data_IF_182167520804
#
_entry.id   IF_182167520804
#
_cell.length_a   1.000
_cell.length_b   1.000
_cell.length_c   1.000
_cell.angle_alpha   90.00
_cell.angle_beta   90.00
_cell.angle_gamma   90.00
#
_symmetry.space_group_name_H-M   'P 1'
#
loop_
_entity.id
_entity.type
_entity.pdbx_description
1 polymer ?
#
# COMPACT_ATOMS: atom_id res chain seq x y z
N UNK A 1 -38.09 13.53 -19.82
CA UNK A 1 -37.71 13.30 -21.17
C UNK A 1 -36.68 14.79 -21.82
N UNK A 2 -36.80 15.98 -21.46
CA UNK A 2 -35.28 17.14 -21.38
C UNK A 2 -34.15 16.70 -20.76
N UNK A 3 -34.51 16.50 -19.44
CA UNK A 3 -33.12 16.18 -18.55
C UNK A 3 -32.33 14.87 -19.28
N UNK A 4 -33.27 13.99 -19.82
CA UNK A 4 -32.43 13.07 -19.91
C UNK A 4 -31.16 12.87 -21.65
N UNK A 5 -32.11 14.09 -22.26
CA UNK A 5 -31.08 14.35 -23.51
C UNK A 5 -30.41 15.75 -22.77
N UNK A 6 -30.02 16.26 -22.21
CA UNK A 6 -29.04 17.36 -21.69
C UNK A 6 -27.72 16.18 -21.06
N UNK A 7 -28.36 15.13 -19.60
CA UNK A 7 -27.11 14.18 -19.84
C UNK A 7 -26.74 13.22 -20.83
N UNK A 8 -27.60 12.85 -22.43
CA UNK A 8 -26.94 12.49 -22.87
C UNK A 8 -25.41 13.39 -23.58
N UNK A 9 -25.70 14.17 -24.13
CA UNK A 9 -25.56 15.48 -25.20
C UNK A 9 -23.77 15.75 -23.95
N UNK A 10 -24.17 16.18 -22.91
CA UNK A 10 -23.18 15.82 -21.62
C UNK A 10 -21.98 14.89 -21.76
N UNK A 11 -22.58 13.35 -21.72
CA UNK A 11 -21.91 12.15 -22.10
C UNK A 11 -21.10 12.18 -23.29
N UNK A 12 -21.72 12.91 -24.08
CA UNK A 12 -21.25 12.86 -26.20
C UNK A 12 -19.59 13.68 -25.72
N UNK A 13 -20.22 14.84 -25.51
CA UNK A 13 -19.60 15.91 -25.00
C UNK A 13 -17.98 15.72 -23.82
N UNK A 14 -18.48 15.18 -23.35
CA UNK A 14 -17.43 14.72 -22.03
C UNK A 14 -16.52 13.50 -22.48
N UNK A 15 -17.36 12.28 -23.52
CA UNK A 15 -16.32 11.22 -24.13
C UNK A 15 -15.65 12.07 -25.65
N UNK A 16 -16.08 12.81 -26.10
CA UNK A 16 -15.44 13.62 -27.22
C UNK A 16 -13.76 14.20 -26.79
N UNK A 17 -14.30 15.25 -25.59
CA UNK A 17 -12.95 15.66 -25.04
C UNK A 17 -12.12 14.50 -24.28
N UNK A 18 -12.21 13.83 -23.73
CA UNK A 18 -11.73 12.66 -23.34
C UNK A 18 -10.61 12.01 -24.36
N UNK A 19 -11.72 11.33 -25.19
CA UNK A 19 -10.97 10.91 -26.41
C UNK A 19 -10.03 11.45 -27.17
N UNK A 20 -10.67 12.70 -27.64
CA UNK A 20 -9.23 13.51 -28.19
C UNK A 20 -7.99 14.24 -27.60
N UNK A 21 -8.04 13.42 -25.95
CA UNK A 21 -6.66 13.95 -24.97
C UNK A 21 -6.42 12.22 -24.71
N UNK A 22 -6.99 11.35 -24.91
CA UNK A 22 -6.22 9.75 -24.73
C UNK A 22 -5.19 9.52 -25.82
N UNK A 23 -4.02 9.93 -25.49
CA UNK A 23 -2.72 9.82 -26.32
C UNK A 23 -2.91 8.02 -26.40
N UNK A 24 -2.55 8.19 -28.30
CA UNK A 24 -2.16 6.60 -28.29
C UNK A 24 -1.28 5.84 -27.31
N UNK A 25 -0.05 6.72 -26.52
CA UNK A 25 0.98 6.51 -25.66
C UNK A 25 0.07 5.12 -24.53
N UNK A 26 -1.25 6.06 -23.91
CA UNK A 26 -1.70 5.91 -23.03
C UNK A 26 -2.50 4.23 -23.44
N UNK A 27 -3.15 4.48 -24.11
CA UNK A 27 -4.13 3.00 -24.94
C UNK A 27 -2.98 1.89 -25.20
N UNK A 28 -1.78 2.22 -25.32
CA UNK A 28 -0.76 1.38 -25.38
C UNK A 28 0.17 0.84 -24.42
N UNK A 29 -0.10 1.30 -23.26
CA UNK A 29 0.15 1.18 -21.65
C UNK A 29 -1.27 0.39 -21.48
N UNK A 30 -1.61 0.53 -21.29
CA UNK A 30 -3.22 -0.12 -21.13
C UNK A 30 -3.29 -1.77 -21.72
N UNK A 31 -3.01 -1.64 -22.94
CA UNK A 31 -3.17 -3.13 -23.32
C UNK A 31 -2.08 -3.87 -23.31
N UNK A 32 -0.67 -3.39 -23.20
CA UNK A 32 0.31 -3.84 -22.12
C UNK A 32 0.20 -4.40 -20.45
N UNK A 33 -0.72 -3.68 -20.01
CA UNK A 33 -1.31 -4.26 -18.49
C UNK A 33 -1.70 -5.35 -18.48
N UNK A 34 -3.06 -5.03 -19.75
CA UNK A 34 -3.90 -6.43 -19.60
C UNK A 34 -3.39 -7.30 -20.07
N UNK A 35 -1.92 -7.45 -21.21
CA UNK A 35 -1.51 -8.49 -21.98
C UNK A 35 -0.52 -9.21 -20.37
N UNK A 36 0.09 -8.17 -19.55
CA UNK A 36 0.95 -8.73 -18.79
C UNK A 36 -0.30 -9.19 -17.50
N UNK A 37 -0.98 -9.05 -17.25
CA UNK A 37 -2.12 -9.65 -16.19
C UNK A 37 -3.00 -10.76 -16.72
N UNK A 38 -3.20 -11.12 -18.15
CA UNK A 38 -3.42 -12.34 -18.76
C UNK A 38 -2.49 -13.02 -18.44
N UNK A 39 -1.03 -13.04 -18.76
CA UNK A 39 0.38 -13.88 -18.71
C UNK A 39 0.50 -13.86 -17.35
N UNK A 40 0.44 -13.28 -16.18
CA UNK A 40 0.76 -13.81 -14.71
C UNK A 40 -0.75 -14.99 -14.25
N UNK A 41 -2.03 -14.99 -14.71
CA UNK A 41 -2.65 -15.84 -14.92
C UNK A 41 -2.36 -17.21 -15.35
N UNK A 42 -1.60 -17.33 -16.38
CA UNK A 42 -1.08 -18.00 -17.34
C UNK A 42 -0.10 -19.02 -16.87
N UNK A 43 0.50 -17.82 -16.04
CA UNK A 43 2.36 -18.21 -15.28
C UNK A 43 1.33 -19.08 -13.76
N UNK A 44 0.42 -18.99 -13.22
CA UNK A 44 -0.19 -19.78 -11.97
C UNK A 44 -0.82 -20.71 -12.88
N UNK A 45 -1.45 -21.11 -13.83
CA UNK A 45 -2.07 -21.95 -13.91
C UNK A 45 -0.93 -23.30 -14.88
N UNK A 46 0.13 -22.54 -15.31
CA UNK A 46 1.34 -23.88 -15.90
C UNK A 46 2.07 -24.07 -14.88
N UNK A 47 2.25 -23.85 -13.70
CA UNK A 47 2.74 -24.31 -12.25
C UNK A 47 4.66 -23.89 -12.59
N UNK A 48 5.33 -23.31 -13.39
CA UNK A 48 6.74 -22.83 -13.66
C UNK A 48 6.61 -21.89 -12.80
N UNK A 49 6.85 -22.06 -11.03
CA UNK A 49 8.11 -20.61 -10.73
C UNK A 49 9.62 -21.39 -10.31
N UNK A 50 10.40 -20.81 -11.19
CA UNK A 50 11.70 -21.98 -10.96
C UNK A 50 12.13 -20.84 -9.84
N UNK A 51 11.76 -20.01 -8.90
CA UNK A 51 12.42 -18.87 -8.04
C UNK A 51 12.46 -18.80 -6.81
N UNK A 52 11.37 -19.83 -6.61
CA UNK A 52 10.38 -19.81 -5.20
C UNK A 52 10.83 -20.72 -3.80
N UNK A 53 10.88 -20.37 -2.87
CA UNK A 53 10.45 -20.97 -1.24
C UNK A 53 9.18 -20.73 -1.18
N UNK A 54 8.57 -21.76 -0.92
CA UNK A 54 7.13 -21.91 -1.25
C UNK A 54 6.43 -21.22 0.27
N UNK A 55 7.25 -20.96 1.07
CA UNK A 55 6.97 -19.72 2.32
C UNK A 55 6.88 -18.69 1.97
N UNK A 56 7.98 -18.12 1.57
CA UNK A 56 7.58 -16.68 1.29
C UNK A 56 6.93 -16.16 0.05
N UNK A 57 6.15 -16.71 -1.01
CA UNK A 57 5.41 -17.01 -1.49
C UNK A 57 4.05 -16.74 -1.39
N UNK A 58 3.27 -17.88 -0.12
CA UNK A 58 2.45 -18.25 0.78
C UNK A 58 2.11 -17.53 1.14
N UNK A 59 3.28 -16.53 2.74
CA UNK A 59 2.93 -15.22 2.88
C UNK A 59 2.59 -14.17 2.02
N UNK A 60 3.31 -13.92 1.17
CA UNK A 60 3.08 -12.86 0.33
C UNK A 60 1.62 -13.23 -0.61
N UNK A 61 1.08 -14.07 -0.52
CA UNK A 61 0.01 -14.42 -1.58
C UNK A 61 -1.36 -14.28 -0.74
N UNK A 62 -1.08 -14.59 0.88
CA UNK A 62 -2.27 -14.52 1.82
C UNK A 62 -2.36 -12.82 2.04
N UNK A 63 -1.34 -12.54 2.26
CA UNK A 63 -1.54 -10.98 2.42
C UNK A 63 -1.84 -10.81 1.92
N UNK A 64 -1.73 -10.51 0.49
CA UNK A 64 -2.74 -9.82 -0.18
C UNK A 64 -4.03 -10.33 -1.03
N UNK A 65 -3.94 -11.77 -1.17
CA UNK A 65 -5.88 -12.35 -1.28
C UNK A 65 -6.60 -11.77 -0.12
N UNK A 66 -5.79 -11.11 1.22
CA UNK A 66 -6.91 -10.54 2.42
C UNK A 66 -7.13 -9.76 2.00
N UNK A 67 -6.31 -8.71 1.50
CA UNK A 67 -6.51 -7.20 0.58
C UNK A 67 -7.32 -6.93 -0.41
N UNK A 68 -7.39 -8.03 -1.42
CA UNK A 68 -8.20 -8.41 -2.22
C UNK A 68 -9.75 -8.72 -1.50
N UNK A 69 -9.80 -9.77 -0.78
CA UNK A 69 -10.51 -9.59 -0.20
C UNK A 69 -11.88 -8.43 0.49
N UNK A 70 -10.85 -7.74 1.26
CA UNK A 70 -11.59 -6.20 2.06
C UNK A 70 -11.89 -5.40 1.11
N UNK A 71 -11.12 -5.23 -0.32
CA UNK A 71 -11.80 -4.51 -1.11
C UNK A 71 -12.93 -4.79 -2.16
N UNK A 72 -13.00 -5.79 -2.14
CA UNK A 72 -14.24 -6.80 -2.58
C UNK A 72 -15.25 -6.37 -1.66
N UNK A 73 -15.20 -6.81 -0.58
CA UNK A 73 -16.27 -7.01 0.31
C UNK A 73 -16.98 -5.28 1.13
N UNK A 74 -16.11 -4.44 0.74
CA UNK A 74 -15.94 -2.98 1.05
C UNK A 74 -16.89 -2.80 -0.16
N UNK A 75 -16.57 -2.88 -1.55
CA UNK A 75 -16.79 -2.27 -3.12
C UNK A 75 -18.32 -3.32 -2.87
N UNK A 76 -18.49 -4.77 -2.59
CA UNK A 76 -20.15 -5.25 -2.88
C UNK A 76 -20.66 -5.12 -1.55
N UNK A 77 -20.50 -4.50 -0.49
CA UNK A 77 -21.66 -3.75 0.51
C UNK A 77 -21.62 -2.13 0.13
N UNK A 78 -20.87 -1.59 -0.66
CA UNK A 78 -21.58 -0.45 -1.38
C UNK A 78 -22.40 -0.40 -2.30
N UNK A 79 -22.40 -0.94 -3.40
CA UNK A 79 -22.74 -1.53 -4.64
C UNK A 79 -24.08 -1.65 -4.46
N UNK A 80 -24.34 -3.60 -3.38
CA UNK A 80 -25.52 -4.26 -3.28
C UNK A 80 -26.63 -3.05 -2.51
N UNK A 81 -26.24 -2.15 -1.53
CA UNK A 81 -26.94 -1.64 -0.72
C UNK A 81 -27.85 -0.27 -1.63
N UNK A 82 -26.86 0.05 -2.67
CA UNK A 82 -27.46 0.54 -4.03
C UNK A 82 -28.70 0.26 -5.06
N UNK A 83 -28.35 -0.84 -5.33
CA UNK A 83 -28.81 -1.77 -6.48
C UNK A 83 -30.21 -2.10 -6.23
N UNK A 84 -30.39 -2.61 -4.44
CA UNK A 84 -31.48 -2.99 -3.92
C UNK A 84 -32.71 -2.18 -4.24
N UNK A 85 -32.76 -0.65 -4.20
CA UNK A 85 -33.62 0.20 -4.37
C UNK A 85 -34.41 0.55 -5.78
N UNK A 86 -33.46 0.05 -6.78
CA UNK A 86 -33.90 0.69 -8.21
C UNK A 86 -33.89 0.12 -9.14
N UNK A 87 -33.61 -0.85 -9.16
CA UNK A 87 -33.39 -1.63 -10.98
C UNK A 87 -34.17 -2.88 -11.22
N UNK A 88 -34.26 -2.88 -12.49
CA UNK A 88 -35.31 -3.95 -13.11
C UNK A 88 -34.09 -5.12 -13.99
N UNK A 89 -34.68 -6.09 -13.85
CA UNK A 89 -33.66 -7.47 -13.26
C UNK A 89 -32.58 -7.58 -14.87
N UNK A 90 -32.53 -6.58 -15.41
CA UNK A 90 -31.51 -6.78 -16.75
C UNK A 90 -30.29 -6.03 -15.99
N UNK A 91 -30.63 -4.55 -15.45
CA UNK A 91 -29.69 -3.70 -14.37
C UNK A 91 -28.92 -4.58 -13.69
N UNK A 92 -29.65 -5.80 -12.65
CA UNK A 92 -28.85 -6.21 -11.69
C UNK A 92 -28.05 -7.41 -12.73
N UNK A 93 -28.61 -8.05 -13.78
CA UNK A 93 -27.45 -9.23 -14.43
C UNK A 93 -26.43 -8.40 -15.03
N UNK A 94 -26.28 -6.88 -15.55
CA UNK A 94 -25.27 -5.91 -15.85
C UNK A 94 -24.13 -5.60 -14.54
N UNK A 95 -24.80 -5.36 -13.56
CA UNK A 95 -23.91 -4.70 -12.76
C UNK A 95 -23.01 -5.91 -12.08
N UNK A 96 -23.65 -7.20 -12.16
CA UNK A 96 -22.90 -8.49 -11.77
C UNK A 96 -21.53 -8.79 -12.42
N UNK A 97 -21.85 -8.63 -14.01
CA UNK A 97 -21.16 -8.78 -14.45
C UNK A 97 -19.87 -8.09 -15.31
N UNK A 98 -20.57 -6.75 -14.61
CA UNK A 98 -19.28 -5.40 -14.49
C UNK A 98 -18.29 -5.80 -13.23
N UNK A 99 -19.26 -6.32 -11.99
CA UNK A 99 -18.53 -6.47 -11.03
C UNK A 99 -17.44 -7.81 -10.82
N UNK A 100 -17.96 -8.91 -12.04
CA UNK A 100 -16.86 -9.56 -11.82
C UNK A 100 -15.38 -9.38 -13.24
N UNK A 101 -16.20 -8.52 -14.03
CA UNK A 101 -15.05 -8.53 -14.72
C UNK A 101 -13.89 -7.42 -13.91
N UNK A 102 -14.70 -6.54 -13.35
CA UNK A 102 -13.85 -5.76 -12.46
C UNK A 102 -12.68 -6.54 -11.35
N UNK A 103 -13.66 -7.10 -10.71
CA UNK A 103 -12.88 -8.81 -9.84
C UNK A 103 -12.16 -8.83 -10.37
N UNK A 104 -11.96 -9.18 -11.80
CA UNK A 104 -10.94 -10.22 -12.88
C UNK A 104 -9.59 -8.98 -12.44
N UNK A 105 -10.11 -7.65 -13.17
CA UNK A 105 -8.61 -6.98 -13.26
C UNK A 105 -8.06 -6.17 -11.85
N UNK A 106 -8.70 -6.41 -10.60
CA UNK A 106 -8.29 -6.07 -9.32
C UNK A 106 -7.61 -7.12 -8.74
N UNK A 107 -7.98 -8.57 -8.69
CA UNK A 107 -7.31 -9.55 -8.50
C UNK A 107 -5.84 -10.02 -9.65
N UNK A 108 -5.68 -9.65 -10.64
CA UNK A 108 -4.92 -9.24 -11.90
C UNK A 108 -3.84 -8.57 -11.76
N UNK A 109 -4.02 -7.82 -11.27
CA UNK A 109 -3.35 -6.13 -11.05
C UNK A 109 -2.01 -6.68 -9.64
N UNK A 110 -2.71 -7.02 -8.77
CA UNK A 110 -2.76 -7.54 -7.42
C UNK A 110 -1.64 -8.88 -7.42
N UNK A 111 -1.57 -9.95 -8.24
CA UNK A 111 -0.83 -10.70 -8.70
C UNK A 111 0.24 -10.42 -9.81
N UNK A 112 0.30 -9.24 -10.21
CA UNK A 112 1.50 -8.97 -10.98
C UNK A 112 2.17 -7.96 -9.96
N UNK A 113 1.60 -7.24 -8.88
CA UNK A 113 1.92 -6.39 -7.92
C UNK A 113 3.03 -7.39 -7.03
N UNK A 114 2.73 -8.66 -6.75
CA UNK A 114 3.03 -9.93 -6.05
C UNK A 114 4.70 -10.25 -6.43
N UNK A 115 4.20 -10.07 -8.02
CA UNK A 115 5.58 -10.47 -9.00
C UNK A 115 6.35 -9.35 -8.70
N UNK A 116 6.25 -8.39 -8.85
CA UNK A 116 6.91 -7.10 -8.90
C UNK A 116 7.68 -7.53 -7.49
N UNK A 117 7.62 -7.27 -6.49
CA UNK A 117 7.91 -6.89 -5.59
C UNK A 117 8.56 -8.12 -5.03
N UNK A 118 8.06 -9.55 -5.19
CA UNK A 118 9.04 -10.74 -5.44
C UNK A 118 10.22 -10.53 -5.95
N UNK A 119 10.02 -10.00 -7.59
CA UNK A 119 11.29 -9.85 -8.16
C UNK A 119 11.97 -9.33 -7.52
N UNK A 120 11.57 -7.75 -7.09
CA UNK A 120 12.34 -6.85 -6.49
C UNK A 120 13.30 -7.47 -4.96
N UNK A 121 12.08 -8.49 -4.23
CA UNK A 121 12.99 -8.97 -2.52
C UNK A 121 13.79 -10.26 -3.60
N UNK A 122 13.96 -10.72 -4.45
CA UNK A 122 15.03 -11.71 -4.89
C UNK A 122 15.90 -10.61 -5.05
N UNK A 123 16.31 -10.10 -5.42
CA UNK A 123 17.05 -8.72 -6.24
C UNK A 123 17.83 -8.72 -4.70
N UNK A 124 17.79 -9.04 -3.04
CA UNK A 124 18.24 -8.39 -2.26
C UNK A 124 18.77 -9.93 -1.42
N UNK A 125 20.18 -9.76 -1.64
CA UNK A 125 21.08 -10.69 -1.14
C UNK A 125 20.92 -11.23 0.38
N UNK A 126 21.24 -10.02 1.04
CA UNK A 126 21.32 -10.67 2.41
C UNK A 126 19.72 -11.01 3.07
N UNK A 127 19.64 -12.39 3.25
CA UNK A 127 18.91 -13.17 4.14
C UNK A 127 17.71 -12.51 4.58
N UNK A 128 18.57 -12.21 5.38
CA UNK A 128 17.58 -11.32 6.63
C UNK A 128 17.21 -10.29 6.45
N UNK A 129 17.75 -9.13 6.02
CA UNK A 129 16.88 -8.07 5.60
C UNK A 129 16.05 -8.45 4.68
N UNK A 130 15.77 -9.64 4.06
CA UNK A 130 14.66 -9.91 3.03
C UNK A 130 13.63 -10.56 3.99
N UNK A 131 14.19 -11.60 4.71
CA UNK A 131 12.91 -11.90 5.56
C UNK A 131 12.00 -10.51 6.40
N UNK A 132 13.50 -10.15 7.26
CA UNK A 132 12.82 -8.93 8.15
C UNK A 132 11.71 -7.94 7.69
N UNK A 133 11.82 -8.00 6.38
CA UNK A 133 11.18 -6.92 5.34
C UNK A 133 9.55 -7.74 5.04
N UNK A 134 9.68 -8.70 4.77
CA UNK A 134 8.89 -10.10 4.37
C UNK A 134 8.02 -9.86 5.53
N UNK A 135 8.35 -10.41 6.77
CA UNK A 135 7.43 -10.10 8.30
C UNK A 135 7.07 -8.84 8.52
N UNK A 136 7.84 -8.03 8.26
CA UNK A 136 7.05 -6.37 8.53
C UNK A 136 6.10 -6.04 7.47
N UNK A 137 6.25 -6.28 6.26
CA UNK A 137 4.90 -6.25 5.69
C UNK A 137 3.61 -7.34 5.86
N UNK A 138 3.90 -8.22 5.59
CA UNK A 138 3.04 -9.50 6.12
C UNK A 138 1.96 -8.65 7.83
N UNK A 139 2.78 -7.87 8.45
CA UNK A 139 2.03 -7.77 9.36
C UNK A 139 1.21 -6.34 9.62
N UNK A 140 1.78 -5.24 8.82
CA UNK A 140 1.26 -4.29 7.66
C UNK A 140 0.26 -4.47 7.41
N UNK A 141 0.52 -5.18 6.28
CA UNK A 141 -0.89 -5.89 5.24
C UNK A 141 -1.94 -6.22 6.26
N UNK A 142 -1.78 -7.57 7.22
CA UNK A 142 -2.97 -7.77 7.80
C UNK A 142 -3.86 -7.15 8.62
N UNK A 143 -2.91 -6.48 9.15
CA UNK A 143 -3.19 -5.12 10.26
C UNK A 143 -4.11 -4.16 9.81
N UNK A 144 -4.07 -3.70 8.27
CA UNK A 144 -4.09 -2.86 7.56
C UNK A 144 -6.09 -3.45 7.28
N UNK A 145 -6.12 -4.52 6.81
CA UNK A 145 -6.64 -5.21 6.16
C UNK A 145 -7.82 -5.54 7.13
N UNK A 146 -7.38 -5.69 8.46
CA UNK A 146 -8.18 -5.66 10.09
C UNK A 146 -8.94 -4.73 10.03
N UNK A 147 -8.11 -3.58 10.17
CA UNK A 147 -8.41 -1.82 10.18
C UNK A 147 -9.78 -1.83 9.34
N UNK A 148 -9.96 -1.74 7.88
CA UNK A 148 -10.37 -1.89 6.72
C UNK A 148 -11.66 -2.50 7.04
N UNK A 149 -11.42 -3.49 7.08
CA UNK A 149 -12.71 -4.71 6.73
C UNK A 149 -13.24 -5.30 8.23
N UNK A 150 -12.84 -4.91 9.55
CA UNK A 150 -13.46 -5.79 10.76
C UNK A 150 -12.76 -4.60 12.06
N UNK A 151 -13.16 -2.85 11.85
CA UNK A 151 -12.85 -1.88 12.64
C UNK A 151 -13.35 -2.55 14.28
N UNK A 152 -13.78 -3.05 14.82
CA UNK A 152 -14.53 -3.70 15.82
C UNK A 152 -13.47 -4.57 16.20
N UNK A 153 -13.01 -5.70 15.77
CA UNK A 153 -12.10 -6.47 15.56
C UNK A 153 -11.04 -5.60 15.76
N UNK A 154 -10.09 -4.43 15.19
CA UNK A 154 -9.23 -3.93 15.62
C UNK A 154 -9.11 -3.15 16.34
N UNK A 155 -10.07 -3.12 17.02
CA UNK A 155 -10.13 -1.99 17.97
C UNK A 155 -9.98 -3.09 19.31
N UNK A 156 -11.16 -4.17 19.75
CA UNK A 156 -11.01 -5.12 20.81
C UNK A 156 -9.52 -5.94 21.23
N UNK A 157 -8.92 -5.99 19.75
CA UNK A 157 -7.27 -6.50 19.68
C UNK A 157 -6.17 -5.48 20.04
N UNK A 158 -6.74 -4.00 20.11
CA UNK A 158 -5.52 -3.17 20.29
C UNK A 158 -4.35 -3.39 20.59
N UNK A 159 -3.87 -4.31 21.61
CA UNK A 159 -3.35 -4.29 22.96
C UNK A 159 -2.37 -5.21 21.97
N UNK A 160 -2.74 -6.73 21.36
CA UNK A 160 -2.15 -7.19 20.48
C UNK A 160 -1.48 -6.78 19.17
N UNK A 161 -2.37 -6.00 18.61
CA UNK A 161 -2.20 -5.17 17.65
C UNK A 161 -0.80 -4.26 17.85
N UNK A 162 -0.66 -3.60 19.17
CA UNK A 162 0.32 -2.66 19.36
C UNK A 162 1.92 -3.50 19.37
N UNK A 163 1.71 -4.97 19.58
CA UNK A 163 3.14 -5.85 19.58
C UNK A 163 3.17 -5.94 18.53
N UNK A 164 2.48 -6.72 17.43
CA UNK A 164 2.46 -6.52 16.62
C UNK A 164 3.64 -5.21 15.50
N UNK A 165 2.76 -4.76 15.66
CA UNK A 165 3.03 -2.67 15.09
C UNK A 165 4.33 -2.44 15.15
N UNK A 166 4.69 -2.74 16.73
CA UNK A 166 6.01 -2.55 16.92
C UNK A 166 6.92 -3.19 16.68
N UNK A 167 7.00 -4.65 16.64
CA UNK A 167 7.43 -5.53 16.17
C UNK A 167 7.80 -5.21 14.38
N UNK A 168 6.66 -4.59 13.76
CA UNK A 168 7.09 -4.11 12.47
C UNK A 168 7.76 -3.32 11.79
N UNK A 169 7.74 -2.57 13.29
CA UNK A 169 8.27 -0.91 13.34
C UNK A 169 9.44 -1.47 13.50
N UNK A 170 10.20 -1.82 14.24
CA UNK A 170 11.44 -2.23 14.78
C UNK A 170 12.29 -3.27 13.72
N UNK A 171 11.38 -4.02 12.99
CA UNK A 171 12.01 -4.91 11.96
C UNK A 171 12.43 -3.98 10.57
N UNK A 172 11.52 -3.07 10.08
CA UNK A 172 11.77 -1.85 9.13
C UNK A 172 12.84 -0.91 9.80
N UNK A 173 12.37 -0.77 10.84
CA UNK A 173 14.24 0.53 11.63
C UNK A 173 15.38 -0.20 11.21
N UNK A 174 15.46 -1.39 11.62
CA UNK A 174 16.44 -2.43 11.42
C UNK A 174 17.13 -2.62 10.23
N UNK A 175 15.87 -2.79 8.99
CA UNK A 175 16.39 -2.39 7.90
C UNK A 175 16.67 -1.31 7.15
N UNK A 176 16.00 0.20 7.72
CA UNK A 176 16.30 0.94 7.34
C UNK A 176 17.94 1.25 7.66
N UNK A 177 18.22 1.01 9.11
CA UNK A 177 19.42 1.12 9.19
C UNK A 177 20.76 0.56 8.47
N UNK A 178 20.20 -0.95 8.39
CA UNK A 178 21.36 -1.45 7.65
C UNK A 178 21.91 -0.81 6.80
N UNK A 179 20.65 -0.30 5.35
CA UNK A 179 20.51 0.19 4.19
C UNK A 179 21.41 1.38 4.01
N UNK A 180 21.85 2.03 5.62
CA UNK A 180 22.74 3.40 5.41
C UNK A 180 23.96 2.66 5.83
N UNK A 181 24.21 2.03 6.56
CA UNK A 181 25.20 1.27 7.28
C UNK A 181 25.91 0.50 6.18
N UNK A 182 25.67 0.14 5.34
CA UNK A 182 26.04 -0.79 4.41
C UNK A 182 25.82 -0.84 2.89
N UNK A 183 25.57 0.18 2.02
CA UNK A 183 24.92 0.15 0.70
C UNK A 183 25.82 -1.24 -0.07
N UNK A 184 26.74 -1.93 0.00
CA UNK A 184 27.15 -2.91 -0.60
C UNK A 184 26.50 -4.22 -0.58
N UNK A 185 25.78 -3.91 0.71
CA UNK A 185 24.66 -5.29 1.40
C UNK A 185 23.94 -5.41 0.58
N UNK A 186 23.20 -4.57 -0.46
CA UNK A 186 22.57 -4.52 -1.16
C UNK A 186 23.27 -4.76 -3.03
N UNK A 187 24.30 -5.16 -2.64
CA UNK A 187 24.63 -5.99 -4.36
C UNK A 187 23.63 -6.80 -4.64
N UNK A 188 22.84 -5.75 -5.37
CA UNK A 188 21.62 -6.48 -6.12
C UNK A 188 22.12 -7.50 -7.43
N UNK A 189 21.92 -8.87 -7.06
CA UNK A 189 22.68 -10.14 -7.94
C UNK A 189 22.77 -9.58 -9.22
N UNK A 190 23.92 -9.23 -9.42
CA UNK A 190 24.03 -8.69 -11.02
C UNK A 190 23.70 -7.75 -11.78
N UNK A 191 24.53 -6.35 -11.18
CA UNK A 191 24.44 -5.02 -11.72
C UNK A 191 26.33 -4.69 -12.24
N UNK A 192 26.97 -5.74 -12.88
CA UNK A 192 28.10 -4.81 -13.67
C UNK A 192 28.24 -3.62 -14.97
N UNK A 193 26.62 -3.55 -14.66
CA UNK A 193 26.61 -2.53 -15.58
C UNK A 193 25.55 -1.53 -15.38
N UNK A 194 25.53 -0.24 -14.90
CA UNK A 194 25.18 1.34 -15.03
C UNK A 194 24.38 1.01 -16.25
N UNK A 195 23.04 0.79 -15.95
CA UNK A 195 21.98 1.68 -17.01
C UNK A 195 21.09 2.31 -16.43
N UNK A 196 20.74 3.06 -17.08
CA UNK A 196 19.55 4.13 -16.53
C UNK A 196 18.22 3.85 -15.83
N UNK A 197 18.32 3.16 -14.91
CA UNK A 197 17.31 2.81 -13.81
C UNK A 197 17.19 3.47 -12.18
N UNK A 198 16.45 3.94 -12.43
CA UNK A 198 16.36 4.41 -10.61
C UNK A 198 17.04 3.51 -9.57
N UNK A 199 18.02 3.87 -9.19
CA UNK A 199 19.05 3.37 -8.13
C UNK A 199 18.17 2.78 -7.07
N UNK A 200 18.71 1.45 -7.20
CA UNK A 200 17.68 -0.01 -6.73
C UNK A 200 17.60 0.34 -5.07
N UNK A 201 18.83 0.45 -4.38
CA UNK A 201 18.51 0.97 -3.18
C UNK A 201 17.61 2.18 -3.00
N UNK A 202 17.68 3.69 -3.39
CA UNK A 202 17.00 4.43 -3.49
C UNK A 202 15.57 4.08 -3.14
N UNK A 203 15.37 3.19 -4.48
CA UNK A 203 13.51 2.74 -4.20
C UNK A 203 13.54 1.63 -2.83
N UNK A 204 14.67 1.14 -2.49
CA UNK A 204 14.30 0.16 -1.30
C UNK A 204 14.03 0.83 0.09
N UNK A 205 14.99 2.04 0.00
CA UNK A 205 14.46 2.73 1.22
C UNK A 205 13.34 3.89 1.10
N UNK A 206 12.95 4.12 -0.15
CA UNK A 206 11.93 4.71 0.14
C UNK A 206 10.62 3.51 0.00
N UNK A 207 10.17 2.65 -0.28
CA UNK A 207 9.94 1.42 0.30
C UNK A 207 9.33 1.35 2.00
N UNK A 208 10.75 1.07 2.30
CA UNK A 208 10.94 1.32 3.60
C UNK A 208 10.53 1.88 4.44
N UNK A 209 10.97 3.59 4.16
CA UNK A 209 10.43 4.50 4.72
C UNK A 209 8.94 4.43 4.77
N UNK A 210 8.25 3.58 3.84
CA UNK A 210 6.50 4.23 3.60
C UNK A 210 6.11 2.90 4.40
N UNK A 211 6.60 2.05 4.61
CA UNK A 211 6.30 0.91 5.29
C UNK A 211 6.16 1.56 7.24
N UNK A 212 7.57 2.34 7.52
CA UNK A 212 7.81 2.81 8.48
C UNK A 212 6.25 3.78 8.88
N UNK A 213 6.20 4.64 8.28
CA UNK A 213 5.02 5.54 8.49
C UNK A 213 3.84 4.83 8.58
N UNK A 214 3.61 3.65 7.60
CA UNK A 214 2.39 3.04 7.70
C UNK A 214 2.69 2.34 9.32
N UNK A 215 2.91 1.65 9.70
CA UNK A 215 3.82 1.48 10.74
C UNK A 215 3.12 2.49 12.28
N UNK A 216 3.97 3.57 12.13
CA UNK A 216 3.34 4.71 13.13
C UNK A 216 2.01 4.96 12.76
N UNK A 217 1.23 5.02 11.86
CA UNK A 217 -0.23 5.16 11.31
C UNK A 217 -0.83 4.03 12.09
N UNK A 218 -0.34 3.01 12.12
CA UNK A 218 -1.17 1.57 12.69
C UNK A 218 -1.15 1.51 14.48
N UNK A 219 0.21 2.26 14.69
CA UNK A 219 -0.12 2.67 16.50
C UNK A 219 -0.62 3.55 16.55
N UNK A 220 -0.98 4.85 16.24
CA UNK A 220 -1.56 5.63 16.36
C UNK A 220 -3.15 5.20 16.70
N UNK A 221 -3.73 4.08 15.41
CA UNK A 221 -5.04 3.88 14.95
C UNK A 221 -5.37 3.06 16.09
N UNK A 222 -4.07 1.99 16.97
CA UNK A 222 -4.52 1.54 17.96
C UNK A 222 -4.16 1.58 19.45
N UNK A 223 -3.54 3.09 19.40
CA UNK A 223 -3.75 3.65 20.56
C UNK A 223 -4.75 4.19 20.91
N UNK A 224 -5.70 4.85 19.45
CA UNK A 224 -6.76 5.37 19.97
C UNK A 224 -8.07 4.68 20.34
N UNK A 225 -7.71 3.37 19.80
CA UNK A 225 -8.84 2.54 20.60
C UNK A 225 -8.47 2.20 22.07
N UNK A 226 -7.71 2.46 22.57
CA UNK A 226 -7.15 2.48 24.17
C UNK A 226 -8.53 3.20 24.83
N UNK A 227 -9.03 3.97 24.64
CA UNK A 227 -9.74 4.74 25.53
C UNK A 227 -10.85 5.88 24.99
N UNK A 228 -11.54 6.57 25.42
CA UNK A 228 -12.27 7.90 25.01
C UNK A 228 -11.46 9.07 25.10
N UNK A 229 -11.16 10.05 24.51
CA UNK A 229 -10.13 11.48 24.57
C UNK A 229 -8.71 10.61 24.69
N UNK A 230 -8.27 10.25 24.29
CA UNK A 230 -7.06 9.64 23.80
C UNK A 230 -6.27 10.63 23.25
N UNK A 231 -7.39 11.33 22.22
CA UNK A 231 -6.52 12.20 20.40
C UNK A 231 -8.22 13.38 20.83
N UNK A 232 -7.55 14.94 20.54
CA UNK A 232 -8.63 15.71 20.59
C UNK A 232 -9.60 15.24 19.53
N UNK A 233 -10.59 15.86 19.93
CA UNK A 233 -12.08 15.76 18.99
C UNK A 233 -12.48 14.32 18.33
N UNK A 234 -12.04 13.29 19.42
CA UNK A 234 -12.44 11.70 19.42
C UNK A 234 -12.57 11.44 17.51
N UNK A 235 -10.91 11.93 16.89
CA UNK A 235 -11.04 11.40 15.34
C UNK A 235 -11.02 10.23 14.67
N UNK A 236 -11.64 9.96 13.67
CA UNK A 236 -11.61 8.68 12.85
C UNK A 236 -10.43 8.78 12.80
N UNK A 237 -10.37 6.86 11.97
CA UNK A 237 -8.92 6.10 11.83
C UNK A 237 -8.58 7.27 10.54
N UNK A 238 -8.99 8.04 9.79
CA UNK A 238 -8.83 8.41 8.62
C UNK A 238 -8.01 9.38 8.93
N UNK A 239 -8.55 10.49 10.06
CA UNK A 239 -7.64 11.73 10.77
C UNK A 239 -6.72 11.62 11.06
N UNK A 240 -6.77 9.93 12.15
CA UNK A 240 -5.49 9.40 12.42
C UNK A 240 -4.32 9.17 11.60
N UNK A 241 -4.61 8.90 10.74
CA UNK A 241 -3.56 8.77 9.65
C UNK A 241 -3.16 10.01 8.94
N UNK A 242 -4.02 10.83 8.88
CA UNK A 242 -3.68 12.69 8.52
C UNK A 242 -2.83 13.11 9.56
N UNK A 243 -3.05 13.23 11.00
CA UNK A 243 -2.31 13.34 11.94
C UNK A 243 -1.11 13.13 11.75
N UNK A 244 -0.94 11.25 11.70
CA UNK A 244 0.48 10.86 11.59
C UNK A 244 1.38 11.45 10.55
N UNK A 245 0.94 11.59 9.54
CA UNK A 245 1.80 12.52 8.10
C UNK A 245 1.83 13.65 8.26
N UNK A 246 1.30 14.38 8.74
CA UNK A 246 1.87 15.95 9.46
C UNK A 246 2.31 16.08 10.67
N UNK A 247 2.34 14.97 11.55
CA UNK A 247 3.76 14.84 12.70
C UNK A 247 4.53 14.65 12.22
N UNK A 248 4.94 13.82 11.38
CA UNK A 248 5.74 12.67 10.91
C UNK A 248 6.77 13.70 10.11
N UNK A 249 5.92 14.48 8.87
CA UNK A 249 6.17 15.86 8.03
C UNK A 249 6.36 16.52 8.89
N UNK A 250 6.49 16.86 9.94
CA UNK A 250 6.55 18.29 11.20
C UNK A 250 6.27 19.31 10.50
N UNK A 251 4.61 19.26 9.78
CA UNK A 251 3.49 20.21 9.64
C UNK A 251 2.91 20.59 10.97
N UNK A 252 2.65 19.85 11.17
CA UNK A 252 1.69 20.04 12.67
C UNK A 252 0.92 21.28 12.87
N UNK A 253 -0.74 20.62 12.23
CA UNK A 253 -1.18 22.04 12.41
C UNK A 253 -1.91 22.35 13.43
N UNK A 254 -2.08 21.32 14.45
CA UNK A 254 -2.87 21.19 15.68
C UNK A 254 -4.54 21.06 15.68
N UNK A 255 -4.74 20.64 15.07
CA UNK A 255 -5.96 20.34 14.75
C UNK A 255 -6.14 18.58 15.20
N UNK A 256 -5.44 17.92 15.30
CA UNK A 256 -5.58 16.91 15.93
C UNK A 256 -4.16 16.93 17.27
N UNK A 257 -4.62 16.36 18.33
CA UNK A 257 -3.14 16.60 19.25
C UNK A 257 -3.57 15.45 20.57
N UNK A 258 -2.26 14.78 20.63
CA UNK A 258 -2.29 13.48 21.81
C UNK A 258 -3.01 14.43 23.06
N UNK A 259 -3.35 13.06 24.09
CA UNK A 259 -4.23 13.98 25.26
C UNK A 259 -3.23 13.44 26.23
N UNK A 260 -3.66 11.83 25.93
CA UNK A 260 -2.90 10.55 26.73
C UNK A 260 -1.51 10.57 26.72
N UNK A 261 -1.06 10.15 28.09
CA UNK A 261 -0.15 9.76 28.14
C UNK A 261 0.82 8.97 26.76
N UNK A 262 0.15 7.83 26.51
CA UNK A 262 0.79 6.78 25.91
C UNK A 262 0.56 7.71 24.11
N UNK A 263 -0.70 8.35 24.26
CA UNK A 263 -0.36 9.25 22.68
C UNK A 263 1.04 9.96 22.68
N UNK A 264 0.82 11.17 23.86
CA UNK A 264 1.81 11.77 23.82
C UNK A 264 3.45 11.10 23.65
N UNK A 265 3.87 9.95 24.47
CA UNK A 265 5.10 8.84 23.87
C UNK A 265 5.18 8.54 22.65
N UNK A 266 3.90 8.39 21.82
CA UNK A 266 3.85 7.86 20.52
C UNK A 266 3.96 9.30 19.86
N UNK A 267 3.58 10.26 19.82
CA UNK A 267 4.20 11.33 19.39
C UNK A 267 5.78 11.76 19.25
N UNK A 268 6.09 11.69 20.37
CA UNK A 268 7.64 11.58 20.73
C UNK A 268 8.40 10.46 19.62
N UNK A 269 7.81 9.44 19.50
CA UNK A 269 8.52 8.15 18.78
C UNK A 269 8.53 8.56 17.37
N UNK A 270 7.37 9.56 16.84
CA UNK A 270 7.06 9.90 15.30
C UNK A 270 7.94 11.00 15.17
N UNK A 271 8.01 12.20 16.00
CA UNK A 271 9.29 12.76 15.73
C UNK A 271 10.70 12.38 16.06
N UNK A 272 11.10 11.37 16.86
CA UNK A 272 12.42 10.74 16.82
C UNK A 272 12.23 10.09 15.34
N UNK A 273 11.43 9.45 14.58
CA UNK A 273 12.03 8.46 13.54
C UNK A 273 11.95 9.77 12.05
N UNK A 274 10.61 10.62 12.47
CA UNK A 274 10.39 11.26 11.11
C UNK A 274 12.10 12.24 10.96
N UNK A 275 12.98 12.51 12.12
CA UNK A 275 14.61 12.69 11.84
C UNK A 275 15.53 11.92 11.12
N UNK A 276 15.25 10.66 11.98
CA UNK A 276 16.22 9.29 11.21
C UNK A 276 15.77 8.84 9.69
N UNK A 277 14.55 9.26 9.18
CA UNK A 277 14.13 9.23 8.19
C UNK A 277 14.70 10.04 6.99
N UNK A 278 14.20 11.21 7.58
CA UNK A 278 14.79 12.26 6.49
C UNK A 278 16.31 12.53 6.67
N UNK A 279 17.05 12.31 7.65
CA UNK A 279 18.39 11.91 7.39
C UNK A 279 18.47 10.97 6.36
N UNK A 280 18.11 9.89 6.06
CA UNK A 280 18.27 8.49 5.33
C UNK A 280 17.99 9.57 3.98
N UNK A 281 17.07 9.58 3.25
CA UNK A 281 16.28 10.42 2.57
C UNK A 281 16.91 11.22 1.64
N UNK A 282 17.72 12.48 2.69
CA UNK A 282 18.41 13.42 2.14
C UNK A 282 20.13 12.64 1.87
N UNK A 283 20.42 11.34 2.23
CA UNK A 283 21.69 10.94 2.04
C UNK A 283 21.60 10.50 0.71
N UNK A 284 20.71 9.86 0.89
CA UNK A 284 20.15 8.81 -0.74
C UNK A 284 20.17 9.60 -1.99
N UNK A 285 19.44 10.95 -1.97
CA UNK A 285 19.24 12.45 -2.64
C UNK A 285 20.24 12.40 -2.95
N UNK A 286 21.32 13.08 -2.06
CA UNK A 286 22.97 13.40 -2.15
C UNK A 286 23.88 12.83 -3.45
N UNK A 287 23.71 11.45 -2.57
CA UNK A 287 24.54 10.02 -3.44
C UNK A 287 24.35 9.79 -4.83
N UNK A 288 22.80 10.30 -5.19
CA UNK A 288 22.59 10.59 -6.60
C UNK A 288 23.05 11.16 -7.28
N UNK A 289 23.17 12.34 -6.74
CA UNK A 289 23.38 13.71 -7.57
C UNK A 289 24.88 13.81 -7.25
N UNK A 290 25.70 13.17 -6.87
CA UNK A 290 27.28 13.53 -6.66
C UNK A 290 27.86 12.13 -7.82
N UNK A 291 26.93 11.86 -8.83
CA UNK A 291 27.39 10.88 -9.66
C UNK A 291 27.16 11.43 -11.18
N UNK A 292 26.80 12.43 -11.03
CA UNK A 292 26.83 13.83 -12.60
C UNK A 292 27.66 14.53 -12.50
N UNK A 293 28.86 14.50 -12.02
CA UNK A 293 29.98 15.30 -12.02
C UNK A 293 31.35 14.82 -11.80
#
# INVERSE_FOLDING_TARGET
MIRLFFILITLFAVEKVVSKRINTYKIKKVKTLIHQINNQYKYLFKGKSEYINFYQWLILFISQAFVVYALVRYIVKKIFRYVEENYILFGKTLTIIVLILFLYFVIGYLLLSISKIYKFLYKIEDKVTKTDLLISYFIISMYMTILIIFPGEFAKNYKIGLVGVALSYFLNLKVLLRIIRSPEITDFKGQTKKTDGLDSVGVMAVIVLLMVVISLALAVCFISCSGEGVYTNNPTFFDLFYYTIITFATVGYGDISPVSPIAKFMSIVISMTSILCLTVFISSVLSYKGTED
#
